data_IF_034208839553
#
_entry.id   IF_034208839553
#
_cell.length_a   1.000
_cell.length_b   1.000
_cell.length_c   1.000
_cell.angle_alpha   90.00
_cell.angle_beta   90.00
_cell.angle_gamma   90.00
#
_symmetry.space_group_name_H-M   'P 1'
#
loop_
_entity.id
_entity.type
_entity.pdbx_description
1 polymer ?
#
# COMPACT_ATOMS: atom_id res chain seq x y z
N UNK A 1 43.38 -4.14 -28.69
CA UNK A 1 43.85 -3.41 -27.30
C UNK A 1 42.13 -2.78 -27.41
N UNK A 2 41.72 -1.99 -28.46
CA UNK A 2 39.98 -2.00 -28.34
C UNK A 2 39.01 -3.05 -27.69
N UNK A 3 39.63 -4.37 -28.32
CA UNK A 3 38.24 -5.42 -27.25
C UNK A 3 38.85 -5.84 -25.82
N UNK A 4 39.89 -5.38 -25.30
CA UNK A 4 40.11 -5.44 -23.87
C UNK A 4 39.68 -4.96 -23.38
N UNK A 5 39.53 -3.31 -23.61
CA UNK A 5 38.86 -2.21 -23.49
C UNK A 5 37.21 -1.94 -23.32
N UNK A 6 36.55 -2.72 -24.56
CA UNK A 6 35.19 -3.22 -24.47
C UNK A 6 34.71 -4.35 -23.40
N UNK A 7 35.69 -4.99 -23.31
CA UNK A 7 35.51 -6.20 -22.66
C UNK A 7 35.66 -5.89 -21.11
N UNK A 8 36.54 -4.54 -20.46
CA UNK A 8 36.41 -4.26 -19.21
C UNK A 8 35.56 -3.49 -18.58
N UNK A 9 34.72 -2.40 -19.96
CA UNK A 9 33.15 -2.05 -19.53
C UNK A 9 32.50 -2.81 -19.75
N UNK A 10 31.90 -3.66 -20.39
CA UNK A 10 31.41 -4.87 -20.35
C UNK A 10 31.09 -5.24 -19.18
N UNK A 11 32.06 -5.74 -18.82
CA UNK A 11 31.99 -5.98 -17.13
C UNK A 11 32.04 -5.59 -16.14
N UNK A 12 32.70 -3.74 -16.05
CA UNK A 12 32.11 -3.21 -15.29
C UNK A 12 30.81 -2.51 -14.96
N UNK A 13 30.29 -2.60 -16.53
CA UNK A 13 28.38 -2.56 -16.34
C UNK A 13 27.67 -3.38 -15.78
N UNK A 14 28.39 -4.44 -16.40
CA UNK A 14 27.81 -6.25 -15.57
C UNK A 14 27.47 -5.98 -14.35
N UNK A 15 29.07 -5.96 -13.42
CA UNK A 15 29.55 -5.66 -11.62
C UNK A 15 27.95 -4.26 -11.40
N UNK A 16 27.89 -3.56 -12.03
CA UNK A 16 27.30 -2.25 -11.77
C UNK A 16 25.39 -2.55 -11.91
N UNK A 17 25.35 -3.12 -13.19
CA UNK A 17 24.00 -3.51 -13.27
C UNK A 17 23.66 -4.83 -11.70
N UNK A 18 23.95 -5.58 -11.59
CA UNK A 18 23.73 -6.61 -10.31
C UNK A 18 23.68 -5.78 -9.16
N UNK A 19 24.52 -4.92 -8.95
CA UNK A 19 24.20 -4.00 -7.94
C UNK A 19 22.97 -2.95 -7.92
N UNK A 20 22.42 -2.70 -8.98
CA UNK A 20 21.22 -2.18 -9.50
C UNK A 20 19.91 -2.88 -8.85
N UNK A 21 19.92 -4.52 -8.99
CA UNK A 21 18.55 -5.37 -8.52
C UNK A 21 18.09 -5.47 -7.32
N UNK A 22 19.47 -5.33 -6.07
CA UNK A 22 18.80 -5.54 -4.75
C UNK A 22 19.08 -4.07 -4.14
N UNK A 23 19.09 -2.85 -5.13
CA UNK A 23 19.02 -1.48 -4.38
C UNK A 23 17.66 -1.01 -3.80
N UNK A 24 18.07 -0.70 -2.12
CA UNK A 24 16.74 0.45 -2.11
C UNK A 24 16.84 1.54 -1.96
N UNK A 25 15.82 2.02 -2.84
CA UNK A 25 16.38 3.32 -2.77
C UNK A 25 15.09 4.20 -2.11
N UNK A 26 15.40 5.27 -1.19
CA UNK A 26 14.26 5.65 -0.22
C UNK A 26 13.84 6.86 -1.17
N UNK A 27 12.39 6.81 -1.20
CA UNK A 27 11.56 7.82 -2.23
C UNK A 27 10.42 8.52 -1.03
N UNK A 28 10.11 9.55 -1.41
CA UNK A 28 9.01 10.51 -0.93
C UNK A 28 8.06 10.16 -2.09
N UNK A 29 6.18 10.06 -2.33
CA UNK A 29 5.32 10.54 -3.00
C UNK A 29 4.29 11.17 -2.84
N UNK A 30 3.85 12.14 -3.77
CA UNK A 30 2.93 12.89 -3.01
C UNK A 30 1.65 11.83 -4.00
N UNK A 31 0.39 12.04 -3.40
CA UNK A 31 -0.77 11.17 -3.81
C UNK A 31 -1.75 12.35 -3.79
N UNK A 32 -1.50 13.47 -4.71
CA UNK A 32 -2.16 14.92 -4.44
C UNK A 32 -3.79 14.70 -5.23
N UNK A 33 -4.44 13.65 -5.97
CA UNK A 33 -5.72 13.54 -6.57
C UNK A 33 -5.83 12.38 -6.51
N UNK A 34 -7.29 11.78 -6.05
CA UNK A 34 -7.91 10.55 -5.66
C UNK A 34 -7.96 10.04 -6.86
N UNK A 35 -7.34 10.01 -7.96
CA UNK A 35 -7.32 9.05 -9.30
C UNK A 35 -5.67 8.56 -9.07
N UNK A 36 -4.37 9.49 -8.26
CA UNK A 36 -3.41 8.82 -8.37
C UNK A 36 -3.01 8.01 -7.58
N UNK A 37 -2.11 7.30 -7.79
CA UNK A 37 -1.29 6.05 -7.21
C UNK A 37 0.26 5.26 -7.63
N UNK A 38 0.43 4.51 -6.88
CA UNK A 38 1.55 4.28 -6.58
C UNK A 38 1.92 2.71 -6.25
N UNK A 39 2.53 2.10 -7.51
CA UNK A 39 3.00 0.67 -7.29
C UNK A 39 4.30 0.67 -6.78
N UNK A 40 4.50 -0.25 -5.58
CA UNK A 40 5.52 -0.42 -4.64
C UNK A 40 5.71 -1.78 -4.75
N UNK A 41 7.02 -2.45 -5.43
CA UNK A 41 7.23 -3.71 -5.24
C UNK A 41 8.68 -3.64 -4.22
N UNK A 42 8.94 -5.23 -3.79
CA UNK A 42 10.22 -5.77 -3.55
C UNK A 42 11.32 -5.48 -4.62
N UNK A 43 12.80 -4.85 -4.12
CA UNK A 43 13.56 -5.18 -5.23
C UNK A 43 13.56 -6.12 -5.88
N UNK A 44 14.05 -6.34 -7.34
CA UNK A 44 14.15 -7.34 -8.12
C UNK A 44 12.80 -7.96 -8.62
N UNK A 45 12.09 -7.65 -7.98
CA UNK A 45 9.77 -8.54 -8.32
C UNK A 45 10.00 -8.09 -9.93
N UNK A 46 9.65 -9.06 -10.33
CA UNK A 46 8.76 -10.60 -10.22
C UNK A 46 9.87 -11.72 -9.28
N UNK A 47 11.21 -11.27 -9.87
CA UNK A 47 11.81 -12.36 -9.14
C UNK A 47 12.15 -12.64 -7.34
N UNK A 48 12.58 -13.22 -7.03
CA UNK A 48 13.20 -13.17 -5.37
C UNK A 48 13.30 -12.30 -4.83
N UNK A 49 13.04 -11.55 -3.85
CA UNK A 49 13.83 -10.55 -3.16
C UNK A 49 15.40 -10.67 -2.81
N UNK A 50 16.14 -9.98 -2.25
CA UNK A 50 17.45 -10.18 -2.12
C UNK A 50 17.59 -9.99 -0.25
N UNK A 51 18.06 -10.72 0.43
CA UNK A 51 18.55 -10.37 1.52
C UNK A 51 18.98 -9.11 1.87
N UNK A 52 19.11 -8.85 3.63
CA UNK A 52 19.24 -7.73 4.11
C UNK A 52 19.10 -6.39 3.70
N UNK A 53 17.65 -6.25 2.77
CA UNK A 53 17.40 -5.17 2.71
C UNK A 53 17.02 -4.16 3.24
N UNK A 54 16.51 -3.15 3.29
CA UNK A 54 16.04 -1.72 3.92
C UNK A 54 15.47 -1.19 3.37
N UNK A 55 14.17 -1.19 2.85
CA UNK A 55 14.10 0.24 1.67
C UNK A 55 12.72 0.57 2.58
N UNK A 56 12.63 1.48 2.42
CA UNK A 56 11.51 2.78 2.76
C UNK A 56 11.09 3.92 1.56
N UNK A 57 9.68 4.22 1.84
CA UNK A 57 8.71 4.84 0.99
C UNK A 57 7.79 5.42 1.75
N UNK A 58 7.70 6.95 1.53
CA UNK A 58 6.91 7.55 2.23
C UNK A 58 5.81 8.63 1.54
N UNK A 59 4.79 8.25 2.01
CA UNK A 59 3.97 8.76 0.73
C UNK A 59 2.66 9.99 1.56
N UNK A 60 2.39 10.59 1.00
CA UNK A 60 1.70 12.15 1.60
C UNK A 60 0.28 12.35 0.59
N UNK A 61 -0.78 12.17 1.16
CA UNK A 61 -1.86 12.92 1.05
C UNK A 61 -2.03 14.39 1.02
N UNK A 62 -3.11 14.80 0.35
CA UNK A 62 -3.21 16.48 0.17
C UNK A 62 -3.91 17.05 1.47
N UNK A 63 -4.68 16.06 1.98
CA UNK A 63 -5.08 16.77 3.20
C UNK A 63 -5.33 15.82 4.70
N UNK A 64 -5.10 16.13 5.86
CA UNK A 64 -5.33 15.62 6.84
C UNK A 64 -6.69 14.45 7.38
N UNK A 65 -7.86 14.52 6.36
CA UNK A 65 -8.87 14.05 5.96
C UNK A 65 -8.51 12.73 5.33
N UNK A 66 -7.59 12.99 4.42
CA UNK A 66 -7.21 11.79 3.59
C UNK A 66 -6.35 10.68 4.08
N UNK A 67 -7.21 9.66 3.74
CA UNK A 67 -5.49 8.93 4.51
C UNK A 67 -5.51 8.18 3.08
N UNK A 68 -4.20 6.73 3.56
CA UNK A 68 -3.73 6.12 2.23
C UNK A 68 -3.84 4.78 2.22
N UNK A 69 -4.40 4.46 1.66
CA UNK A 69 -4.45 3.09 1.70
C UNK A 69 -3.76 2.15 0.91
N UNK A 70 -2.59 0.97 1.32
CA UNK A 70 -1.87 0.27 0.46
C UNK A 70 -2.63 -1.46 0.80
N UNK A 71 -2.73 -1.60 -0.12
CA UNK A 71 -3.13 -3.12 -0.57
C UNK A 71 -2.45 -3.63 -1.54
N UNK A 72 -1.88 -5.15 -0.98
CA UNK A 72 -1.01 -6.09 -2.21
C UNK A 72 -2.25 -7.90 -1.68
N UNK A 73 -2.35 -8.38 -2.80
CA UNK A 73 -3.14 -9.76 -3.06
C UNK A 73 -2.09 -10.82 -2.89
N UNK A 74 -0.81 -10.69 -3.31
CA UNK A 74 0.29 -11.50 -3.91
C UNK A 74 1.37 -11.55 -2.66
N UNK A 75 1.31 -11.04 -1.35
CA UNK A 75 2.73 -10.96 -0.45
C UNK A 75 2.96 -12.71 -0.40
N UNK A 76 4.57 -12.52 0.03
CA UNK A 76 5.13 -13.54 -0.26
C UNK A 76 6.42 -13.63 -0.08
N UNK A 77 6.51 -13.82 1.82
CA UNK A 77 8.07 -12.98 2.59
C UNK A 77 7.73 -14.15 3.49
N UNK A 78 9.26 -14.38 4.09
CA UNK A 78 9.87 -15.51 5.27
C UNK A 78 8.99 -14.96 6.03
N UNK A 79 7.66 -15.84 6.57
CA UNK A 79 7.06 -15.13 8.22
C UNK A 79 7.58 -15.45 9.29
N UNK A 80 7.56 -14.24 9.98
CA UNK A 80 8.02 -13.90 11.05
C UNK A 80 9.66 -14.10 11.07
N UNK A 81 9.98 -13.43 9.65
CA UNK A 81 11.32 -13.15 9.44
C UNK A 81 11.78 -11.90 8.48
N UNK A 82 10.69 -11.45 7.49
CA UNK A 82 10.65 -10.70 6.66
C UNK A 82 9.46 -9.92 6.91
N UNK A 83 9.49 -8.02 6.58
CA UNK A 83 8.59 -7.71 6.90
C UNK A 83 8.21 -6.35 6.37
N UNK A 84 6.77 -6.57 6.09
CA UNK A 84 6.63 -4.49 5.29
C UNK A 84 6.00 -4.27 6.65
N UNK A 85 6.28 -2.84 7.10
CA UNK A 85 6.23 -2.48 8.21
C UNK A 85 5.58 -1.38 7.99
N UNK A 86 4.30 -0.60 8.44
CA UNK A 86 3.72 0.53 8.22
C UNK A 86 3.94 1.48 9.81
N UNK A 87 3.90 2.58 9.21
CA UNK A 87 3.94 3.76 10.00
C UNK A 87 3.14 5.15 9.80
N UNK A 88 1.61 5.62 10.50
CA UNK A 88 0.83 6.56 10.58
C UNK A 88 1.84 7.94 10.55
N UNK A 89 3.23 8.15 10.26
CA UNK A 89 3.66 9.54 10.75
C UNK A 89 5.15 9.70 9.75
N UNK A 90 4.77 11.26 9.44
CA UNK A 90 5.51 11.87 8.67
C UNK A 90 7.22 11.26 8.67
N UNK A 91 7.00 11.79 9.99
CA UNK A 91 8.52 11.49 10.30
C UNK A 91 9.35 9.80 10.83
N UNK A 92 8.67 9.00 10.38
CA UNK A 92 9.49 7.60 10.73
C UNK A 92 10.19 7.57 9.48
N UNK A 93 11.70 8.07 10.06
CA UNK A 93 12.55 8.19 9.25
C UNK A 93 13.19 6.54 9.52
N UNK A 94 13.50 5.87 8.69
CA UNK A 94 14.28 4.86 8.37
C UNK A 94 15.40 4.38 9.28
N UNK A 95 16.33 5.55 10.40
CA UNK A 95 17.07 5.49 10.74
C UNK A 95 16.46 5.44 12.61
N UNK A 96 15.07 6.27 12.72
CA UNK A 96 14.77 6.24 14.39
C UNK A 96 14.08 5.02 14.64
N UNK A 97 14.59 4.86 15.78
CA UNK A 97 14.77 3.33 16.90
C UNK A 97 13.74 3.57 17.83
N UNK A 98 12.95 4.81 17.92
CA UNK A 98 12.16 4.72 18.75
C UNK A 98 10.80 5.38 17.99
N UNK A 99 10.82 4.77 17.05
CA UNK A 99 9.09 5.02 15.83
C UNK A 99 8.42 3.34 15.93
N UNK A 100 7.25 3.70 16.74
CA UNK A 100 7.19 2.55 16.91
C UNK A 100 5.46 1.85 15.83
N UNK A 101 6.07 1.02 15.34
CA UNK A 101 5.23 0.45 14.24
C UNK A 101 3.88 0.09 14.43
N UNK A 102 2.86 0.54 13.56
CA UNK A 102 1.34 0.85 13.15
C UNK A 102 1.56 -0.41 13.09
N UNK A 103 1.86 -1.18 12.20
CA UNK A 103 1.15 -2.58 11.91
C UNK A 103 2.23 -3.02 10.56
N UNK A 104 2.33 -4.31 11.22
CA UNK A 104 3.25 -5.26 9.95
C UNK A 104 2.78 -6.61 9.44
N UNK A 105 2.96 -6.73 7.78
CA UNK A 105 2.82 -7.71 7.27
C UNK A 105 4.14 -8.92 7.14
N UNK A 106 3.60 -9.94 7.63
CA UNK A 106 4.99 -11.44 6.86
C UNK A 106 4.00 -12.29 6.64
N UNK A 107 4.98 -13.30 6.22
CA UNK A 107 4.35 -14.45 5.62
C UNK A 107 4.02 -14.46 3.91
N UNK A 108 2.70 -15.09 3.86
CA UNK A 108 1.69 -15.03 2.49
C UNK A 108 0.85 -14.64 2.27
N UNK A 109 0.16 -14.18 1.32
CA UNK A 109 -1.39 -13.76 1.24
C UNK A 109 -1.94 -12.32 0.84
N UNK A 110 -2.23 -11.95 1.59
CA UNK A 110 -3.10 -10.39 1.72
C UNK A 110 -2.39 -9.75 2.49
N UNK A 111 -2.09 -8.69 2.40
CA UNK A 111 -1.67 -7.31 3.18
C UNK A 111 -2.47 -6.00 2.97
N UNK A 112 -2.84 -5.77 3.88
CA UNK A 112 -3.22 -4.64 4.12
C UNK A 112 -3.37 -3.70 4.93
N UNK A 113 -3.06 -2.31 4.47
CA UNK A 113 -2.69 -1.17 6.01
C UNK A 113 -3.89 -0.01 5.66
N UNK A 114 -4.55 0.58 6.14
CA UNK A 114 -5.16 2.19 5.74
C UNK A 114 -4.46 3.09 7.32
N UNK A 115 -3.72 4.19 6.56
CA UNK A 115 -3.15 5.04 7.31
C UNK A 115 -4.53 5.60 8.69
N UNK A 116 -3.79 6.39 9.38
CA UNK A 116 -4.54 7.14 10.22
C UNK A 116 -4.72 8.49 9.98
N UNK A 117 -4.31 9.01 8.94
CA UNK A 117 -4.24 10.50 8.09
C UNK A 117 -3.31 10.42 7.15
N UNK A 118 -3.08 11.98 6.42
CA UNK A 118 -2.15 11.92 5.35
C UNK A 118 -1.02 11.73 5.03
N UNK A 119 -0.50 11.04 6.54
CA UNK A 119 0.96 10.68 6.32
C UNK A 119 1.05 9.07 6.26
N UNK A 120 1.96 8.24 5.29
CA UNK A 120 2.23 6.57 5.31
C UNK A 120 3.94 6.40 4.83
N UNK A 121 4.36 5.80 6.00
CA UNK A 121 5.39 5.27 5.75
C UNK A 121 5.28 3.91 5.79
N UNK A 122 6.09 3.49 4.73
CA UNK A 122 6.12 1.70 4.36
C UNK A 122 7.05 1.24 4.16
N UNK A 123 7.55 0.57 5.07
CA UNK A 123 9.41 0.24 5.06
C UNK A 123 9.43 -1.37 5.03
N UNK A 124 9.75 -1.63 3.88
CA UNK A 124 10.23 -3.40 3.60
C UNK A 124 11.27 -4.08 4.09
N UNK A 125 11.50 -4.97 5.15
CA UNK A 125 12.88 -4.98 5.39
C UNK A 125 13.25 -6.76 5.75
N UNK A 126 14.14 -7.26 4.67
CA UNK A 126 14.66 -8.47 4.84
C UNK A 126 15.80 -8.92 5.83
N UNK A 127 15.84 -10.05 6.52
CA UNK A 127 16.71 -10.92 7.34
C UNK A 127 18.11 -11.19 6.32
N UNK A 128 18.99 -11.63 7.00
CA UNK A 128 20.13 -12.38 6.71
C UNK A 128 19.88 -13.87 5.84
N UNK A 129 20.75 -14.09 4.19
CA UNK A 129 20.43 -15.18 4.39
C UNK A 129 19.44 -15.39 3.16
N UNK A 130 19.52 -16.29 2.49
CA UNK A 130 18.97 -16.37 0.97
C UNK A 130 17.49 -16.26 1.13
N UNK A 131 16.30 -15.78 0.89
CA UNK A 131 15.14 -15.38 0.85
C UNK A 131 14.15 -16.34 0.47
N UNK A 132 14.25 -17.06 -0.83
CA UNK A 132 14.22 -17.72 -2.20
C UNK A 132 12.28 -17.62 -1.65
N UNK A 133 11.84 -16.50 -1.87
CA UNK A 133 10.41 -15.40 -1.78
C UNK A 133 10.01 -14.42 -2.53
N UNK A 134 9.45 -14.41 -3.29
CA UNK A 134 8.97 -13.54 -4.75
C UNK A 134 9.15 -12.20 -4.23
N UNK A 135 8.56 -11.98 -3.15
CA UNK A 135 8.22 -10.65 -2.32
C UNK A 135 7.06 -10.41 -2.33
N UNK A 136 6.52 -8.87 -2.99
CA UNK A 136 5.52 -8.50 -3.30
C UNK A 136 4.86 -7.18 -4.08
N UNK A 137 3.92 -7.36 -4.75
CA UNK A 137 3.66 -6.20 -5.75
C UNK A 137 2.26 -5.39 -5.21
N UNK A 138 2.35 -4.16 -4.16
CA UNK A 138 1.37 -3.34 -3.71
C UNK A 138 1.02 -2.23 -4.43
N UNK A 139 -0.14 -2.14 -4.01
CA UNK A 139 -0.94 -0.73 -4.44
C UNK A 139 -0.90 0.42 -3.42
N UNK A 140 -0.66 1.50 -3.19
CA UNK A 140 -0.81 2.38 -2.64
C UNK A 140 -2.26 3.81 -3.03
N UNK A 141 -2.45 3.90 -2.55
CA UNK A 141 -3.70 5.09 -3.30
C UNK A 141 -4.40 6.25 -2.19
N UNK A 142 -4.74 7.32 -2.17
CA UNK A 142 -5.61 8.08 -1.48
C UNK A 142 -6.92 7.34 -1.01
N UNK A 143 -7.21 7.06 0.34
CA UNK A 143 -8.30 6.49 0.95
C UNK A 143 -9.24 7.62 1.00
N UNK A 144 -10.64 8.03 1.16
CA UNK A 144 -11.26 8.73 1.87
C UNK A 144 -12.52 7.98 2.40
N UNK A 145 -13.10 7.72 3.58
CA UNK A 145 -13.40 7.12 4.18
C UNK A 145 -15.17 7.72 3.38
N UNK A 146 -15.82 6.13 2.95
CA UNK A 146 -17.03 6.67 2.62
C UNK A 146 -17.62 7.39 3.44
N UNK A 147 -18.38 8.61 3.68
CA UNK A 147 -19.42 9.02 4.74
C UNK A 147 -20.36 8.51 4.50
N UNK A 148 -20.72 7.26 5.34
CA UNK A 148 -21.97 6.41 5.68
C UNK A 148 -22.80 7.94 5.73
N UNK A 149 -23.69 8.05 4.65
CA UNK A 149 -24.60 9.13 5.15
C UNK A 149 -25.73 7.86 5.86
N UNK A 150 -25.62 8.51 7.08
CA UNK A 150 -26.93 8.45 7.94
C UNK A 150 -28.16 8.82 7.40
N UNK A 151 -28.69 7.59 6.76
CA UNK A 151 -29.92 7.61 6.29
C UNK A 151 -30.60 7.64 7.26
N UNK A 152 -31.12 8.91 8.29
CA UNK A 152 -31.88 9.11 8.68
C UNK A 152 -33.27 7.78 8.86
N UNK A 153 -32.48 6.97 9.51
CA UNK A 153 -33.80 5.86 9.53
C UNK A 153 -35.26 6.40 9.89
N UNK A 154 -35.79 7.04 8.75
CA UNK A 154 -37.57 7.26 8.96
C UNK A 154 -38.12 6.47 9.00
N UNK A 155 -38.46 5.62 10.38
CA UNK A 155 -39.49 4.31 10.55
C UNK A 155 -40.94 4.71 10.11
N UNK A 156 -40.98 4.40 8.46
CA UNK A 156 -42.20 4.25 7.91
C UNK A 156 -43.38 3.03 8.47
N UNK A 157 -43.66 3.91 9.61
CA UNK A 157 -45.23 2.78 9.95
C UNK A 157 -46.37 2.44 8.51
N UNK A 158 -46.10 1.51 8.35
CA UNK A 158 -47.39 1.24 7.53
C UNK A 158 -49.00 0.73 8.31
N UNK A 159 -49.27 1.56 8.23
CA UNK A 159 -50.73 1.75 8.40
C UNK A 159 -51.46 0.71 7.53
N UNK A 160 -52.07 -0.50 7.61
CA UNK A 160 -53.06 -1.29 6.83
C UNK A 160 -54.41 -1.00 7.74
N UNK A 161 -54.95 -0.43 6.28
CA UNK A 161 -56.04 -0.27 6.51
C UNK A 161 -56.37 -1.31 6.02
N UNK A 162 -57.67 -1.95 6.11
CA UNK A 162 -58.49 -3.16 5.37
C UNK A 162 -59.71 -2.62 5.19
N UNK A 163 -60.16 -2.64 3.81
CA UNK A 163 -61.61 -2.79 3.07
C UNK A 163 -61.40 -1.30 2.33
N UNK A 164 -60.82 -1.51 1.10
CA UNK A 164 -62.43 -1.47 -0.30
C UNK A 164 -61.75 -1.29 -1.64
N UNK A 165 -61.85 -1.96 -2.35
CA UNK A 165 -61.84 -2.37 -3.92
C UNK A 165 -60.75 -1.28 -4.73
N UNK A 166 -60.39 -1.80 -5.46
CA UNK A 166 -59.67 -0.75 -6.61
C UNK A 166 -58.56 0.34 -7.07
N UNK A 167 -57.08 -0.68 -7.56
CA UNK A 167 -56.49 -0.18 -8.18
C UNK A 167 -56.29 1.98 -8.21
N UNK A 168 -55.22 2.62 -7.89
CA UNK A 168 -55.26 3.54 -8.19
C UNK A 168 -53.29 3.68 -7.76
N UNK A 169 -52.08 3.72 -8.09
CA UNK A 169 -50.93 3.94 -7.68
C UNK A 169 -50.92 5.89 -7.64
N UNK A 170 -50.95 6.20 -6.41
CA UNK A 170 -50.70 7.86 -6.29
C UNK A 170 -49.42 7.80 -5.74
N UNK A 171 -48.42 8.24 -5.60
CA UNK A 171 -47.07 8.70 -5.05
C UNK A 171 -47.33 10.15 -4.65
N UNK A 172 -47.57 10.52 -3.52
CA UNK A 172 -47.76 11.52 -2.52
C UNK A 172 -46.19 12.04 -2.40
N UNK A 173 -45.21 13.06 -2.81
CA UNK A 173 -44.30 13.61 -1.95
C UNK A 173 -44.70 14.91 -0.86
N UNK A 174 -44.20 14.58 -0.06
CA UNK A 174 -44.22 15.07 1.22
C UNK A 174 -43.10 16.40 1.60
N UNK A 175 -42.93 17.25 1.59
CA UNK A 175 -42.31 18.49 1.60
C UNK A 175 -41.92 18.60 3.24
#
# INVERSE_FOLDING_TARGET
LLIRILFVFFILYLLFAVNARCACINSIFYLLRESDYRILTSPDYPRPYCPNLDCSWRLIAPDNQTKIRFYSDNLDLRLNKDFVNFYNMDDAHPNDRNTNVSYSCTGEGTCEFISSGQYLTIRFQSSRGEPRRYGFLGRATPYAETKSNSITKTRFKILYFPMISIFHLYIVNIR
#
